data_IF_856227406132
#
_entry.id   IF_856227406132
#
_cell.length_a   1.000
_cell.length_b   1.000
_cell.length_c   1.000
_cell.angle_alpha   90.00
_cell.angle_beta   90.00
_cell.angle_gamma   90.00
#
_symmetry.space_group_name_H-M   'P 1'
#
loop_
_entity.id
_entity.type
_entity.pdbx_description
1 polymer ?
#
# COMPACT_ATOMS: atom_id res chain seq x y z
N UNK A 1 0.07 15.33 -42.93
CA UNK A 1 0.36 14.84 -44.33
C UNK A 1 0.02 16.41 -45.17
N UNK A 2 -0.75 17.44 -44.80
CA UNK A 2 -0.74 19.10 -45.54
C UNK A 2 1.17 19.51 -45.78
N UNK A 3 1.80 19.62 -44.33
CA UNK A 3 2.83 19.83 -44.60
C UNK A 3 3.80 19.76 -45.44
N UNK A 4 3.87 18.16 -45.39
CA UNK A 4 4.99 17.55 -46.53
C UNK A 4 4.84 17.62 -48.18
N UNK A 5 3.80 18.52 -48.52
CA UNK A 5 3.10 18.45 -49.99
C UNK A 5 4.17 20.04 -50.36
N UNK A 6 4.56 20.93 -49.20
CA UNK A 6 5.19 21.85 -49.59
C UNK A 6 6.53 22.04 -49.99
N UNK A 7 7.52 20.97 -49.21
CA UNK A 7 8.55 20.78 -49.10
C UNK A 7 9.71 20.34 -50.06
N UNK A 8 8.55 19.52 -51.24
CA UNK A 8 9.42 18.78 -52.23
C UNK A 8 10.04 19.93 -53.28
N UNK A 9 8.47 20.98 -53.47
CA UNK A 9 9.15 21.71 -54.42
C UNK A 9 9.99 22.50 -54.43
N UNK A 10 10.26 22.76 -53.08
CA UNK A 10 11.17 23.99 -53.03
C UNK A 10 12.54 23.79 -52.94
N UNK A 11 12.54 22.25 -52.84
CA UNK A 11 13.91 21.30 -52.83
C UNK A 11 14.30 21.39 -54.44
N UNK A 12 13.85 21.01 -55.71
CA UNK A 12 13.30 21.30 -56.74
C UNK A 12 13.88 22.57 -57.16
N UNK A 13 13.60 23.43 -57.22
CA UNK A 13 13.76 24.80 -57.40
C UNK A 13 15.25 25.38 -57.01
N UNK A 14 15.77 25.17 -55.98
CA UNK A 14 16.71 25.51 -55.42
C UNK A 14 18.16 24.43 -56.29
N UNK A 15 17.48 22.85 -57.00
CA UNK A 15 18.41 22.60 -57.76
C UNK A 15 18.74 23.76 -59.07
N UNK A 16 17.27 23.71 -59.57
CA UNK A 16 17.70 24.49 -61.08
C UNK A 16 18.16 25.87 -61.00
N UNK A 17 18.84 26.56 -59.77
CA UNK A 17 19.38 28.05 -59.54
C UNK A 17 21.17 27.60 -59.61
N UNK A 18 21.45 26.41 -59.69
CA UNK A 18 22.65 25.78 -59.57
C UNK A 18 23.65 26.54 -58.89
N UNK A 19 22.91 26.36 -57.06
CA UNK A 19 23.33 26.88 -55.88
C UNK A 19 24.18 25.25 -54.92
N UNK A 20 23.99 24.46 -55.90
CA UNK A 20 23.99 23.05 -54.90
C UNK A 20 25.04 22.31 -55.72
N UNK A 21 26.02 21.76 -55.74
CA UNK A 21 26.62 20.66 -56.29
C UNK A 21 26.11 19.62 -55.35
N UNK A 22 25.62 19.25 -56.95
CA UNK A 22 24.85 17.34 -56.32
C UNK A 22 25.96 16.29 -56.17
N UNK A 23 26.68 16.91 -54.62
CA UNK A 23 27.80 15.40 -54.03
C UNK A 23 26.39 14.32 -53.84
N UNK A 24 26.69 13.53 -54.74
CA UNK A 24 26.71 11.79 -54.63
C UNK A 24 25.44 11.28 -54.23
N UNK A 25 24.47 10.85 -55.22
CA UNK A 25 23.47 9.87 -55.00
C UNK A 25 23.44 8.75 -54.35
N UNK A 26 24.36 8.39 -53.52
CA UNK A 26 24.39 7.67 -52.69
C UNK A 26 24.22 8.09 -51.23
N UNK A 27 23.72 9.56 -51.12
CA UNK A 27 22.93 10.38 -49.29
C UNK A 27 21.46 10.01 -49.60
N UNK A 28 21.13 10.25 -51.17
CA UNK A 28 19.61 9.75 -51.36
C UNK A 28 18.96 8.85 -50.94
N UNK A 29 20.02 7.17 -51.11
CA UNK A 29 19.40 6.37 -50.64
C UNK A 29 19.31 5.86 -49.32
N UNK A 30 20.66 6.45 -48.84
CA UNK A 30 20.33 6.32 -47.18
C UNK A 30 19.26 7.18 -46.64
N UNK A 31 18.76 8.41 -47.27
CA UNK A 31 17.81 9.04 -46.53
C UNK A 31 16.43 8.24 -46.93
N UNK A 32 16.13 7.94 -48.07
CA UNK A 32 15.34 6.58 -48.24
C UNK A 32 14.69 5.64 -47.24
N UNK A 33 16.21 4.83 -46.94
CA UNK A 33 16.22 3.87 -46.01
C UNK A 33 15.86 4.02 -44.53
N UNK A 34 16.35 5.33 -44.29
CA UNK A 34 16.07 5.91 -42.73
C UNK A 34 14.88 6.60 -42.58
N UNK A 35 14.05 7.10 -43.93
CA UNK A 35 12.95 7.94 -43.96
C UNK A 35 11.74 6.09 -43.60
N UNK A 36 12.40 5.12 -44.47
CA UNK A 36 10.98 3.63 -44.64
C UNK A 36 11.73 3.30 -43.33
N UNK A 37 12.59 3.29 -42.14
CA UNK A 37 13.11 2.98 -41.23
C UNK A 37 12.06 3.75 -39.67
N UNK A 38 12.15 5.20 -40.04
CA UNK A 38 10.87 5.59 -38.78
C UNK A 38 9.40 5.51 -39.41
N UNK A 39 9.25 5.58 -40.71
CA UNK A 39 7.70 5.27 -41.24
C UNK A 39 7.03 3.62 -40.57
N UNK A 40 8.15 2.61 -40.79
CA UNK A 40 8.05 1.28 -39.42
C UNK A 40 7.88 1.25 -38.24
N UNK A 41 8.65 2.37 -37.75
CA UNK A 41 8.85 2.45 -36.27
C UNK A 41 7.65 3.32 -35.75
N UNK A 42 6.97 4.53 -36.41
CA UNK A 42 5.60 5.16 -36.16
C UNK A 42 4.35 3.99 -36.19
N UNK A 43 4.12 3.31 -37.55
CA UNK A 43 3.68 2.24 -37.62
C UNK A 43 3.29 1.33 -36.18
N UNK A 44 4.87 0.71 -36.16
CA UNK A 44 4.88 -0.08 -34.64
C UNK A 44 4.34 0.58 -33.59
N UNK A 45 4.65 1.93 -33.37
CA UNK A 45 3.95 2.60 -32.01
C UNK A 45 2.63 3.08 -32.10
N UNK A 46 2.02 3.02 -33.55
CA UNK A 46 0.54 3.20 -33.52
C UNK A 46 -0.43 1.79 -33.30
N UNK A 47 0.75 0.71 -33.50
CA UNK A 47 -0.34 -0.37 -33.34
C UNK A 47 -0.17 -1.03 -31.87
N UNK A 48 1.09 -0.56 -31.15
CA UNK A 48 1.35 -0.88 -29.64
C UNK A 48 0.37 0.29 -29.02
N UNK A 49 -0.07 1.47 -29.16
CA UNK A 49 -0.57 2.43 -28.78
C UNK A 49 -2.32 1.98 -28.65
N UNK A 50 -2.86 1.36 -30.27
CA UNK A 50 -4.11 0.58 -30.30
C UNK A 50 -4.59 -0.14 -29.25
N UNK A 51 -3.60 -1.38 -29.14
CA UNK A 51 -3.33 -2.19 -28.25
C UNK A 51 -3.30 -2.11 -26.63
N UNK A 52 -2.50 -1.10 -26.45
CA UNK A 52 -2.61 -0.09 -25.13
C UNK A 52 -4.08 0.40 -24.92
N UNK A 53 -4.82 1.05 -25.75
CA UNK A 53 -6.12 1.52 -25.33
C UNK A 53 -7.19 0.43 -25.69
N UNK A 54 -6.92 -0.34 -26.27
CA UNK A 54 -7.92 -1.71 -26.25
C UNK A 54 -8.21 -2.52 -24.83
N UNK A 55 -6.58 -2.27 -24.11
CA UNK A 55 -6.55 -2.99 -22.78
C UNK A 55 -7.05 -2.13 -21.82
N UNK A 56 -6.81 -0.91 -21.86
CA UNK A 56 -7.35 -0.30 -21.50
C UNK A 56 -8.85 0.15 -21.34
N UNK A 57 -9.62 -0.09 -22.15
CA UNK A 57 -11.07 0.05 -22.36
C UNK A 57 -11.58 -1.09 -22.01
N UNK A 58 -10.93 -2.78 -22.05
CA UNK A 58 -11.67 -3.85 -21.18
C UNK A 58 -10.89 -3.74 -19.76
N UNK A 59 -10.56 -3.12 -19.39
CA UNK A 59 -10.50 -2.28 -17.66
C UNK A 59 -10.98 -1.46 -17.64
N UNK A 60 -11.46 -0.69 -18.37
CA UNK A 60 -12.86 0.54 -17.94
C UNK A 60 -13.80 -0.04 -17.41
N UNK A 61 -14.09 -1.12 -18.61
CA UNK A 61 -15.67 -1.78 -18.60
C UNK A 61 -15.77 -2.87 -17.57
N UNK A 62 -14.68 -3.51 -17.02
CA UNK A 62 -14.41 -4.65 -16.22
C UNK A 62 -14.68 -4.09 -14.80
N UNK A 63 -14.06 -2.41 -14.44
CA UNK A 63 -14.01 -1.80 -13.42
C UNK A 63 -15.50 -1.08 -13.13
N UNK A 64 -16.16 -1.19 -13.92
CA UNK A 64 -17.44 -0.19 -14.14
C UNK A 64 -18.56 -1.30 -14.15
N UNK A 65 -18.33 -2.51 -14.07
CA UNK A 65 -19.18 -4.08 -13.74
C UNK A 65 -18.83 -4.23 -12.79
N UNK A 66 -17.52 -4.09 -11.96
CA UNK A 66 -17.55 -4.59 -10.18
C UNK A 66 -18.10 -3.23 -9.52
N UNK A 67 -17.92 -1.78 -9.86
CA UNK A 67 -18.57 -0.80 -9.64
C UNK A 67 -20.10 -0.84 -8.94
N UNK A 68 -21.12 -1.78 -10.36
CA UNK A 68 -22.69 -2.16 -10.25
C UNK A 68 -22.71 -3.30 -9.19
N UNK A 69 -21.82 -4.38 -9.24
CA UNK A 69 -21.86 -5.55 -8.02
C UNK A 69 -21.96 -4.66 -6.72
N UNK A 70 -20.53 -4.38 -6.47
CA UNK A 70 -20.98 -2.70 -5.45
C UNK A 70 -21.91 -2.32 -5.02
N UNK A 71 -22.73 -2.01 -5.87
CA UNK A 71 -23.77 -0.72 -5.64
C UNK A 71 -24.83 -1.59 -5.32
N UNK A 72 -25.26 -2.66 -5.80
CA UNK A 72 -25.61 -3.47 -5.37
C UNK A 72 -25.62 -4.60 -3.86
N UNK A 73 -24.45 -5.09 -3.32
CA UNK A 73 -24.16 -5.05 -2.26
C UNK A 73 -24.17 -4.27 -1.11
N UNK A 74 -24.25 -3.03 -1.40
CA UNK A 74 -23.81 -1.36 -0.94
C UNK A 74 -25.73 -1.48 -0.29
N UNK A 75 -26.52 -1.78 -1.38
CA UNK A 75 -27.90 -1.50 -1.46
C UNK A 75 -28.63 -2.45 -0.34
N UNK A 76 -28.04 -3.98 -0.78
CA UNK A 76 -28.27 -5.24 0.41
C UNK A 76 -27.82 -4.74 1.86
N UNK A 77 -26.84 -3.92 1.94
CA UNK A 77 -26.23 -3.98 3.37
C UNK A 77 -26.91 -3.10 4.24
N UNK A 78 -27.22 -1.83 3.39
CA UNK A 78 -28.36 -0.53 3.48
C UNK A 78 -29.37 -1.54 4.06
N UNK A 79 -30.16 -2.42 3.36
CA UNK A 79 -31.17 -3.16 3.89
C UNK A 79 -31.10 -3.78 5.14
N UNK A 80 -30.17 -4.83 5.14
CA UNK A 80 -29.43 -5.54 6.88
C UNK A 80 -29.67 -4.42 7.83
N UNK A 81 -28.97 -3.42 7.72
CA UNK A 81 -28.98 -2.34 8.70
C UNK A 81 -30.33 -1.65 9.19
N UNK A 82 -31.18 -1.47 8.06
CA UNK A 82 -32.53 -1.28 8.28
C UNK A 82 -32.90 -2.04 9.37
N UNK A 83 -33.13 -3.21 8.98
CA UNK A 83 -33.20 -4.66 9.33
C UNK A 83 -33.00 -4.85 11.04
N UNK A 84 -31.62 -4.40 11.49
CA UNK A 84 -31.63 -4.45 12.95
C UNK A 84 -31.61 -3.57 13.53
N UNK A 85 -31.78 -1.92 12.91
CA UNK A 85 -32.50 -1.10 13.73
C UNK A 85 -33.92 -1.30 14.01
N UNK A 86 -34.84 -1.71 13.27
CA UNK A 86 -35.78 -2.12 13.89
C UNK A 86 -35.72 -3.53 14.98
N UNK A 87 -35.15 -4.53 14.91
CA UNK A 87 -35.17 -5.20 15.84
C UNK A 87 -34.80 -4.61 17.43
N UNK A 88 -33.40 -3.64 16.69
CA UNK A 88 -33.10 -2.82 18.45
C UNK A 88 -34.07 -2.39 18.84
N UNK A 89 -35.02 -1.27 17.74
CA UNK A 89 -36.08 -0.74 18.45
C UNK A 89 -37.10 -1.68 18.91
N UNK A 90 -37.47 -2.95 18.92
CA UNK A 90 -38.09 -3.70 19.53
C UNK A 90 -37.66 -4.63 20.66
N UNK A 91 -36.51 -4.38 20.67
CA UNK A 91 -35.74 -4.84 22.21
C UNK A 91 -35.80 -3.61 23.07
N UNK A 92 -35.60 -2.93 22.98
CA UNK A 92 -35.72 -2.04 23.29
C UNK A 92 -36.92 -1.33 24.27
N UNK A 93 -37.70 -1.51 23.58
CA UNK A 93 -39.43 -1.31 23.63
C UNK A 93 -39.90 -2.69 25.11
N UNK A 94 -38.98 -3.70 24.39
CA UNK A 94 -38.83 -4.68 25.49
C UNK A 94 -38.49 -4.83 26.86
N UNK A 95 -37.05 -3.97 26.89
CA UNK A 95 -36.75 -3.68 28.25
C UNK A 95 -36.86 -2.46 28.67
N UNK A 96 -37.97 -1.75 28.22
CA UNK A 96 -38.85 -0.77 28.92
C UNK A 96 -40.26 -0.92 29.84
N UNK A 97 -40.66 -2.09 28.61
CA UNK A 97 -41.62 -2.62 29.29
C UNK A 97 -41.46 -3.53 30.52
N UNK A 98 -40.36 -4.09 30.48
CA UNK A 98 -39.90 -4.79 31.72
C UNK A 98 -39.59 -4.32 32.95
N UNK A 99 -39.15 -3.34 32.14
CA UNK A 99 -38.57 -2.16 33.48
C UNK A 99 -40.20 -1.52 33.87
N UNK A 100 -40.96 -1.29 33.76
CA UNK A 100 -42.57 -0.83 34.15
C UNK A 100 -43.08 -1.83 34.93
N UNK A 101 -42.94 -3.15 35.23
CA UNK A 101 -43.18 -4.13 36.21
C UNK A 101 -43.11 -4.12 37.40
N UNK A 102 -43.52 -4.49 38.51
CA UNK A 102 -43.18 -3.78 39.98
C UNK A 102 -42.68 -4.82 40.39
N UNK A 103 -41.99 -4.37 41.55
CA UNK A 103 -40.52 -5.12 42.00
C UNK A 103 -40.97 -5.89 42.74
N UNK A 104 -40.31 -7.48 42.21
CA UNK A 104 -40.34 -8.73 43.46
C UNK A 104 -38.80 -8.47 43.66
N UNK A 105 -38.87 -8.26 45.43
CA UNK A 105 -37.62 -8.88 46.35
C UNK A 105 -36.04 -8.62 45.67
N UNK A 106 -35.25 -7.23 46.16
CA UNK A 106 -34.07 -7.59 45.90
C UNK A 106 -32.98 -8.36 47.08
N UNK A 107 -32.32 -8.89 47.17
CA UNK A 107 -31.14 -8.27 48.05
C UNK A 107 -29.84 -7.46 47.76
N UNK A 108 -29.52 -6.66 47.98
CA UNK A 108 -28.34 -6.20 47.34
C UNK A 108 -26.58 -6.93 47.37
N UNK A 109 -25.59 -6.68 46.44
CA UNK A 109 -24.79 -6.94 45.97
C UNK A 109 -23.13 -5.93 45.92
N UNK A 110 -22.91 -5.50 46.45
CA UNK A 110 -21.38 -4.58 46.37
C UNK A 110 -21.25 -3.87 44.78
N UNK A 111 -21.14 -2.56 44.57
CA UNK A 111 -20.17 -1.65 43.24
C UNK A 111 -18.96 -1.73 44.18
N UNK A 112 -17.81 -1.74 43.52
CA UNK A 112 -16.46 -1.33 43.73
C UNK A 112 -15.71 0.21 42.97
N UNK A 113 -15.37 0.88 43.59
CA UNK A 113 -15.76 2.10 42.47
C UNK A 113 -14.86 1.83 40.98
N UNK A 114 -15.01 2.16 39.78
CA UNK A 114 -14.30 1.83 38.94
C UNK A 114 -14.37 3.49 38.40
N UNK A 115 -13.41 3.61 38.21
CA UNK A 115 -12.76 5.55 37.23
C UNK A 115 -13.71 5.40 36.46
N UNK A 116 -14.09 6.89 36.71
CA UNK A 116 -14.66 7.85 35.97
C UNK A 116 -14.07 8.28 34.31
N UNK A 117 -14.31 7.15 33.64
CA UNK A 117 -13.87 7.42 32.43
C UNK A 117 -14.80 7.65 31.90
N UNK A 118 -14.92 8.92 31.21
CA UNK A 118 -16.24 9.82 30.62
C UNK A 118 -16.50 8.44 29.01
N UNK A 119 -17.95 7.52 29.76
CA UNK A 119 -18.03 7.17 28.60
C UNK A 119 -19.03 7.89 27.40
N UNK A 120 -18.45 8.60 27.22
CA UNK A 120 -18.84 9.30 25.54
C UNK A 120 -19.68 7.68 24.61
N UNK A 121 -21.19 8.44 24.64
CA UNK A 121 -21.91 7.70 23.73
C UNK A 121 -20.67 7.29 22.23
N UNK A 122 -20.83 6.00 21.52
CA UNK A 122 -20.44 5.77 20.46
C UNK A 122 -20.52 7.05 18.84
N UNK A 123 -21.54 7.43 18.88
CA UNK A 123 -21.58 8.67 18.10
C UNK A 123 -20.78 9.64 18.27
N UNK A 124 -20.30 10.02 19.45
CA UNK A 124 -19.62 11.29 19.99
C UNK A 124 -18.00 10.81 19.49
N UNK A 125 -17.78 9.05 19.82
CA UNK A 125 -16.32 8.91 19.52
C UNK A 125 -16.26 8.82 18.07
N UNK A 126 -17.15 8.59 17.43
CA UNK A 126 -17.01 8.51 15.41
C UNK A 126 -16.83 9.86 15.45
N UNK A 127 -17.67 10.96 15.88
CA UNK A 127 -17.62 12.46 15.45
C UNK A 127 -16.08 12.96 15.95
N UNK A 128 -15.62 12.52 17.30
CA UNK A 128 -14.33 12.94 17.22
C UNK A 128 -12.99 12.11 16.58
N UNK A 129 -13.28 10.81 16.53
CA UNK A 129 -12.23 10.12 14.91
C UNK A 129 -12.08 11.16 13.96
N UNK A 130 -13.68 11.58 13.13
CA UNK A 130 -13.50 12.13 12.20
C UNK A 130 -13.20 13.30 12.22
N UNK A 131 -13.09 14.43 13.28
CA UNK A 131 -12.78 15.62 13.64
C UNK A 131 -11.09 15.56 13.64
N UNK A 132 -10.79 14.38 14.03
CA UNK A 132 -9.35 14.43 13.93
C UNK A 132 -8.45 14.09 12.41
N UNK A 133 -9.20 13.47 11.94
CA UNK A 133 -8.97 12.62 10.65
C UNK A 133 -9.00 14.44 9.94
N UNK A 134 -10.07 14.90 9.83
CA UNK A 134 -10.10 16.15 8.98
C UNK A 134 -9.32 17.19 9.50
N UNK A 135 -9.20 17.13 10.81
CA UNK A 135 -7.52 18.61 11.08
C UNK A 135 -6.67 17.66 10.73
N UNK A 136 -6.03 16.74 10.75
CA UNK A 136 -5.06 15.74 10.12
C UNK A 136 -4.70 16.25 8.78
N UNK A 137 -5.76 16.16 7.64
CA UNK A 137 -5.68 16.15 6.85
C UNK A 137 -5.46 17.59 6.13
N UNK A 138 -6.14 18.74 7.28
CA UNK A 138 -5.69 20.01 6.58
C UNK A 138 -4.55 20.66 7.31
N UNK A 139 -3.60 19.80 7.87
CA UNK A 139 -2.33 20.52 8.43
C UNK A 139 -2.58 20.93 9.94
N UNK A 140 -4.04 20.78 11.14
CA UNK A 140 -4.17 21.58 11.79
C UNK A 140 -3.63 21.31 12.99
N UNK A 141 -3.14 19.68 12.96
CA UNK A 141 -2.61 18.98 13.94
C UNK A 141 -1.74 17.85 13.02
N UNK A 142 -0.33 17.40 13.90
CA UNK A 142 0.56 16.73 13.21
C UNK A 142 0.15 15.54 13.98
N UNK A 143 1.01 13.87 13.15
CA UNK A 143 0.59 13.08 13.25
C UNK A 143 0.53 12.38 14.47
N UNK A 144 1.61 13.01 15.56
CA UNK A 144 1.80 12.78 16.80
C UNK A 144 0.65 13.17 18.04
N UNK A 145 0.11 14.30 17.80
CA UNK A 145 -1.25 15.02 18.12
C UNK A 145 -2.12 14.06 17.90
N UNK A 146 -2.16 13.33 16.80
CA UNK A 146 -3.72 13.14 16.26
C UNK A 146 -3.48 11.30 17.23
N UNK A 147 -2.40 10.79 17.37
CA UNK A 147 -2.07 9.35 17.68
C UNK A 147 -2.57 9.18 18.92
N UNK A 148 -2.08 10.71 19.69
CA UNK A 148 -2.69 10.95 21.04
C UNK A 148 -4.30 11.49 21.41
N UNK A 149 -4.48 11.54 20.85
CA UNK A 149 -6.43 12.00 20.79
C UNK A 149 -7.06 10.81 20.53
N UNK A 150 -6.20 10.57 19.27
CA UNK A 150 -7.16 8.80 19.05
C UNK A 150 -6.52 7.65 19.82
N UNK A 151 -5.73 7.29 20.88
CA UNK A 151 -5.70 6.53 21.75
C UNK A 151 -6.44 5.94 22.24
N UNK A 152 -7.46 6.80 23.17
CA UNK A 152 -8.53 6.15 24.32
C UNK A 152 -9.49 5.78 23.08
N UNK A 153 -9.46 6.04 21.93
CA UNK A 153 -10.46 5.18 21.27
C UNK A 153 -9.71 4.10 19.99
N UNK A 154 -8.75 3.62 20.71
CA UNK A 154 -7.95 2.75 19.09
C UNK A 154 -8.88 1.60 18.84
N UNK A 155 -9.76 0.97 19.84
CA UNK A 155 -10.81 0.08 18.97
C UNK A 155 -11.46 0.62 17.73
N UNK A 156 -11.90 1.66 18.29
CA UNK A 156 -12.88 2.28 17.02
C UNK A 156 -12.38 3.32 16.15
N UNK A 157 -10.96 3.95 15.80
CA UNK A 157 -10.14 4.98 15.45
C UNK A 157 -9.25 3.40 14.38
N UNK A 158 -9.12 2.22 14.41
CA UNK A 158 -7.89 1.44 14.09
C UNK A 158 -8.62 1.48 12.90
N UNK A 159 -9.16 0.26 12.62
CA UNK A 159 -10.38 0.38 11.32
C UNK A 159 -10.75 1.28 10.51
N UNK A 160 -11.23 2.83 10.55
CA UNK A 160 -10.93 3.79 9.97
C UNK A 160 -9.92 4.33 9.42
N UNK A 161 -8.82 4.84 10.15
CA UNK A 161 -7.54 4.75 9.98
C UNK A 161 -7.16 4.16 9.05
N UNK A 162 -7.48 2.66 9.03
CA UNK A 162 -7.18 1.45 7.52
C UNK A 162 -7.84 1.88 6.80
N UNK A 163 -9.07 2.22 6.53
CA UNK A 163 -10.14 2.62 5.53
C UNK A 163 -9.66 3.89 5.11
N UNK A 164 -9.41 4.87 5.97
CA UNK A 164 -8.15 6.35 5.20
C UNK A 164 -7.18 5.93 4.79
N UNK A 165 -6.10 5.22 5.01
CA UNK A 165 -5.25 4.78 4.44
C UNK A 165 -5.00 4.22 2.99
N UNK A 166 -6.21 3.33 2.64
CA UNK A 166 -6.43 2.71 1.74
C UNK A 166 -7.01 3.91 1.01
N UNK A 167 -7.66 4.32 0.81
CA UNK A 167 -7.90 5.96 0.54
C UNK A 167 -6.78 6.46 -0.08
N UNK A 168 -6.23 6.95 0.67
CA UNK A 168 -5.15 7.84 0.48
C UNK A 168 -3.85 7.24 0.02
N UNK A 169 -3.71 5.93 -0.41
CA UNK A 169 -2.21 5.56 -1.09
C UNK A 169 -1.65 6.91 -1.84
N UNK A 170 -2.43 6.99 -3.02
CA UNK A 170 -1.77 7.82 -3.63
C UNK A 170 -1.14 9.53 -3.38
N UNK A 171 -1.72 9.64 -1.86
CA UNK A 171 -1.12 10.82 -1.26
C UNK A 171 -0.07 10.90 -0.39
N UNK A 172 0.89 10.14 -0.77
CA UNK A 172 2.07 9.78 -0.45
C UNK A 172 2.29 10.63 1.31
N UNK A 173 2.60 11.57 1.78
CA UNK A 173 2.63 12.18 2.84
C UNK A 173 1.59 11.89 3.84
N UNK A 174 0.31 12.13 3.65
CA UNK A 174 -0.76 11.86 4.31
C UNK A 174 -0.74 10.50 4.47
N UNK A 175 -0.37 9.23 3.89
CA UNK A 175 -0.65 8.12 3.88
C UNK A 175 0.31 7.75 4.99
N UNK A 176 1.80 8.66 4.97
CA UNK A 176 2.76 8.25 6.03
C UNK A 176 2.29 8.59 7.17
N UNK A 177 1.61 9.91 7.10
CA UNK A 177 1.23 10.36 8.84
C UNK A 177 -0.01 9.28 9.22
N UNK A 178 -0.88 8.65 8.52
CA UNK A 178 -1.93 7.22 8.62
C UNK A 178 -0.58 5.99 9.24
N UNK A 179 0.50 5.87 8.65
CA UNK A 179 0.98 4.56 8.70
C UNK A 179 1.94 4.92 10.39
N UNK A 180 1.96 6.29 10.58
CA UNK A 180 2.86 6.68 12.03
C UNK A 180 1.41 6.66 13.09
N UNK A 181 0.52 7.13 12.58
CA UNK A 181 -0.72 7.21 13.54
C UNK A 181 -1.24 5.73 14.11
N UNK A 182 -1.34 4.84 13.27
CA UNK A 182 -1.24 3.68 13.31
C UNK A 182 -0.65 2.59 14.26
N UNK A 183 0.71 2.65 13.59
CA UNK A 183 1.85 2.63 14.43
C UNK A 183 2.17 2.46 16.16
N UNK A 184 1.39 3.72 16.63
CA UNK A 184 1.26 4.52 17.86
C UNK A 184 0.13 3.91 18.58
N UNK A 185 -0.59 3.14 17.89
CA UNK A 185 -2.10 2.49 18.21
C UNK A 185 -1.70 1.69 19.20
N UNK A 186 -2.27 0.87 20.48
CA UNK A 186 -2.13 -0.05 20.73
C UNK A 186 -2.40 -1.12 19.81
N UNK A 187 -0.88 -2.59 20.32
CA UNK A 187 -1.38 -3.70 18.84
C UNK A 187 -2.34 -4.26 19.73
N UNK A 188 -3.15 -4.66 20.20
CA UNK A 188 -4.06 -5.31 20.66
C UNK A 188 -5.75 -4.81 19.63
N UNK A 189 -6.09 -3.55 19.67
CA UNK A 189 -6.70 -2.83 18.33
C UNK A 189 -6.53 -2.91 17.12
N UNK A 190 -4.95 -3.10 16.53
CA UNK A 190 -4.62 -3.03 15.31
C UNK A 190 -4.83 -4.39 14.18
N UNK A 191 -4.69 -5.60 15.37
CA UNK A 191 -4.51 -6.93 14.96
C UNK A 191 -5.61 -7.20 13.73
N UNK A 192 -7.10 -6.82 14.01
CA UNK A 192 -8.31 -7.50 13.04
C UNK A 192 -8.49 -6.57 11.78
N UNK A 193 -8.12 -5.41 12.23
CA UNK A 193 -8.27 -4.29 10.90
C UNK A 193 -6.79 -4.73 10.07
N UNK A 194 -5.53 -5.05 10.45
CA UNK A 194 -4.30 -4.93 9.93
C UNK A 194 -4.34 -6.17 9.21
N UNK A 195 -4.95 -7.49 9.66
CA UNK A 195 -5.46 -8.89 9.30
C UNK A 195 -6.38 -9.04 7.91
N UNK A 196 -7.42 -7.81 8.04
CA UNK A 196 -8.51 -7.65 6.77
C UNK A 196 -7.85 -7.04 5.92
N UNK A 197 -6.90 -5.95 6.35
CA UNK A 197 -5.97 -5.04 5.24
C UNK A 197 -4.83 -5.91 4.46
N UNK A 198 -3.71 -6.92 5.03
CA UNK A 198 -3.18 -7.66 4.18
C UNK A 198 -3.37 -8.64 3.16
N UNK A 199 -5.18 -8.89 3.46
CA UNK A 199 -5.65 -9.77 2.36
C UNK A 199 -6.29 -8.92 1.29
N UNK A 200 -5.83 -7.69 0.93
CA UNK A 200 -6.39 -6.55 -0.31
C UNK A 200 -5.47 -6.22 -0.71
N UNK A 201 -4.92 -6.58 -1.92
CA UNK A 201 -4.15 -6.25 -2.63
C UNK A 201 -3.39 -4.77 -2.77
N UNK A 202 -4.49 -3.54 -2.68
CA UNK A 202 -4.18 -2.54 -2.61
C UNK A 202 -3.33 -1.66 -1.36
N UNK A 203 -3.65 -2.51 -0.46
CA UNK A 203 -3.44 -1.76 0.83
C UNK A 203 -2.27 -2.95 2.03
N UNK A 204 -2.27 -3.87 1.00
CA UNK A 204 -1.26 -4.93 2.18
C UNK A 204 -0.14 -4.68 2.94
N UNK A 205 0.63 -3.77 1.42
CA UNK A 205 2.03 -3.27 2.15
C UNK A 205 1.92 -2.48 2.70
N UNK A 206 1.28 -1.42 2.92
CA UNK A 206 0.89 0.12 3.88
C UNK A 206 0.83 -1.09 5.32
N UNK A 207 -0.19 -2.35 5.21
CA UNK A 207 -0.37 -2.53 6.69
C UNK A 207 0.78 -3.45 6.76
N UNK A 208 1.58 -4.23 6.38
CA UNK A 208 2.67 -5.11 6.29
C UNK A 208 3.71 -3.71 7.03
N UNK A 209 4.34 -2.21 6.45
CA UNK A 209 4.64 -1.76 7.09
C UNK A 209 4.52 -0.73 8.26
N UNK A 210 2.82 -0.74 8.73
CA UNK A 210 2.57 -0.73 9.75
C UNK A 210 2.89 -1.70 11.19
N UNK A 211 2.60 -2.76 10.70
CA UNK A 211 2.91 -3.81 11.84
C UNK A 211 4.42 -3.82 11.95
N UNK A 212 5.38 -3.62 10.79
CA UNK A 212 6.74 -3.47 11.40
C UNK A 212 7.05 -2.21 12.09
N UNK A 213 6.33 -1.12 11.91
CA UNK A 213 6.45 0.25 12.69
C UNK A 213 5.79 0.18 14.05
N UNK A 214 5.33 -0.72 14.35
CA UNK A 214 4.96 -1.16 15.87
C UNK A 214 5.96 -1.56 16.49
N UNK A 215 6.59 -2.54 15.89
CA UNK A 215 7.71 -3.20 16.53
C UNK A 215 7.43 -4.50 17.66
N UNK A 216 5.97 -4.31 17.48
CA UNK A 216 5.44 -5.60 18.59
C UNK A 216 5.32 -7.06 18.11
N UNK A 217 6.12 -7.55 18.81
CA UNK A 217 6.58 -8.94 18.01
C UNK A 217 5.40 -10.28 18.10
N UNK A 218 3.80 -10.05 18.88
CA UNK A 218 3.07 -10.96 18.72
C UNK A 218 1.88 -10.44 17.58
N UNK A 219 2.10 -9.00 17.05
CA UNK A 219 1.09 -9.05 16.03
C UNK A 219 2.10 -9.04 14.94
N UNK A 220 3.72 -9.36 14.69
CA UNK A 220 4.31 -10.18 13.58
C UNK A 220 3.97 -10.82 13.06
N UNK A 221 3.13 -11.64 14.29
CA UNK A 221 2.68 -13.02 13.46
C UNK A 221 1.34 -13.41 12.64
N UNK A 222 1.13 -12.55 12.32
CA UNK A 222 0.40 -12.33 11.64
C UNK A 222 0.71 -12.51 10.21
N UNK A 223 1.95 -11.86 9.89
CA UNK A 223 2.65 -11.65 8.86
C UNK A 223 3.54 -13.20 7.96
N UNK A 224 3.27 -14.01 8.61
CA UNK A 224 4.10 -15.54 9.15
C UNK A 224 3.46 -16.32 7.75
N UNK A 225 1.81 -15.80 7.85
CA UNK A 225 1.02 -16.34 6.72
C UNK A 225 1.60 -16.28 5.20
N UNK A 226 2.24 -15.20 5.28
CA UNK A 226 2.63 -14.21 3.65
C UNK A 226 4.00 -14.49 3.16
N UNK A 227 4.76 -15.74 4.06
CA UNK A 227 6.27 -15.56 3.93
C UNK A 227 6.32 -16.45 2.10
N UNK A 228 5.06 -17.18 2.10
CA UNK A 228 5.08 -17.97 1.18
C UNK A 228 4.58 -16.94 -0.64
N UNK A 229 4.62 -15.75 -0.21
CA UNK A 229 3.65 -14.81 -1.13
C UNK A 229 4.92 -15.00 -2.39
N UNK A 230 4.25 -14.88 -3.46
CA UNK A 230 5.09 -14.45 -5.00
C UNK A 230 5.29 -13.24 -5.25
N UNK A 231 4.13 -11.70 -4.93
CA UNK A 231 4.73 -10.89 -5.16
C UNK A 231 5.59 -10.05 -4.05
N UNK A 232 7.04 -9.73 -5.11
CA UNK A 232 8.51 -9.05 -4.30
C UNK A 232 8.16 -7.74 -3.57
N UNK A 233 6.91 -7.00 -3.98
CA UNK A 233 7.14 -5.78 -3.02
C UNK A 233 6.54 -5.96 -2.03
N UNK A 234 5.40 -6.59 -2.01
CA UNK A 234 4.53 -7.10 -0.90
C UNK A 234 5.69 -7.92 0.28
N UNK A 235 6.71 -8.97 -0.18
CA UNK A 235 7.30 -9.93 0.22
C UNK A 235 8.63 -8.65 1.17
N UNK A 236 8.74 -7.56 0.43
CA UNK A 236 10.32 -6.90 1.21
C UNK A 236 9.41 -6.49 1.98
N UNK A 237 8.20 -6.00 2.02
CA UNK A 237 7.64 -5.83 2.98
C UNK A 237 6.78 -6.37 4.41
N UNK A 238 7.10 -7.31 4.09
CA UNK A 238 6.72 -8.19 5.11
C UNK A 238 7.95 -8.82 5.53
N UNK A 239 8.95 -9.05 5.07
CA UNK A 239 10.48 -9.22 5.33
C UNK A 239 10.65 -8.08 6.04
N UNK A 240 10.97 -7.04 6.05
CA UNK A 240 11.02 -5.87 6.70
C UNK A 240 10.42 -5.84 7.76
N UNK A 241 9.30 -5.73 7.90
CA UNK A 241 8.44 -5.85 8.84
C UNK A 241 8.39 -6.90 10.54
N UNK A 242 9.01 -7.98 9.79
CA UNK A 242 8.94 -8.86 10.24
C UNK A 242 10.46 -8.84 11.24
N UNK A 243 11.36 -8.40 10.45
CA UNK A 243 12.95 -8.27 11.50
C UNK A 243 12.50 -7.05 12.50
N UNK A 244 11.53 -6.09 11.83
CA UNK A 244 11.44 -4.61 13.12
C UNK A 244 11.23 -4.73 13.93
N UNK A 245 9.79 -5.71 14.01
CA UNK A 245 9.33 -6.17 15.24
C UNK A 245 10.19 -7.66 15.92
N UNK A 246 11.48 -7.96 15.28
CA UNK A 246 12.09 -9.07 16.17
C UNK A 246 11.65 -10.00 15.69
N UNK A 247 11.17 -10.54 14.72
CA UNK A 247 10.64 -11.67 13.92
C UNK A 247 11.50 -12.26 12.82
N UNK A 248 12.40 -13.64 13.30
CA UNK A 248 13.58 -14.09 12.61
C UNK A 248 12.96 -14.55 11.18
N UNK A 249 11.42 -14.90 10.82
CA UNK A 249 10.81 -15.18 9.61
C UNK A 249 11.28 -14.55 8.55
N UNK A 250 11.33 -12.98 8.89
CA UNK A 250 11.49 -12.01 7.67
C UNK A 250 13.15 -12.06 7.01
N UNK A 251 13.77 -12.55 7.66
CA UNK A 251 15.29 -13.00 7.19
C UNK A 251 15.77 -13.43 5.79
N UNK A 252 14.95 -15.01 5.92
CA UNK A 252 14.87 -15.13 4.44
C UNK A 252 14.35 -14.60 3.30
N UNK A 253 13.29 -13.83 3.51
CA UNK A 253 12.59 -13.13 2.54
C UNK A 253 13.68 -11.83 2.57
N UNK A 254 14.10 -10.98 3.05
CA UNK A 254 15.57 -10.58 2.62
C UNK A 254 16.68 -11.15 1.87
N UNK A 255 16.93 -11.71 2.44
CA UNK A 255 18.08 -12.51 1.57
C UNK A 255 17.39 -12.98 0.26
N UNK A 256 16.32 -13.34 -0.02
CA UNK A 256 15.63 -13.70 -1.22
C UNK A 256 15.87 -12.56 -1.96
N UNK A 257 15.26 -11.24 -1.32
CA UNK A 257 15.25 -9.61 -2.12
C UNK A 257 16.71 -9.50 -2.51
N UNK A 258 17.81 -9.61 -1.81
CA UNK A 258 18.50 -9.27 -2.20
C UNK A 258 19.10 -10.02 -3.88
N UNK A 259 19.06 -10.71 -4.58
CA UNK A 259 18.78 -11.68 -5.48
C UNK A 259 17.72 -10.61 -6.70
N UNK A 260 16.79 -9.41 -6.22
CA UNK A 260 16.21 -9.03 -6.86
C UNK A 260 16.83 -8.46 -7.96
N UNK A 261 16.42 -8.22 -9.14
CA UNK A 261 16.57 -7.54 -10.43
C UNK A 261 16.84 -6.07 -10.34
N UNK A 262 15.38 -6.10 -9.22
CA UNK A 262 15.47 -4.20 -8.91
C UNK A 262 16.30 -3.69 -7.53
N UNK A 263 17.19 -2.86 -8.09
CA UNK A 263 18.13 -2.02 -7.70
C UNK A 263 17.18 -1.63 -6.01
N UNK A 264 16.61 -1.22 -5.91
CA UNK A 264 15.87 -0.68 -4.98
C UNK A 264 15.00 -1.23 -4.10
N UNK A 265 14.92 -2.95 -4.25
CA UNK A 265 14.29 -3.98 -3.90
C UNK A 265 15.80 -4.25 -2.88
N UNK A 266 16.53 -4.37 -3.44
CA UNK A 266 17.78 -4.98 -3.10
C UNK A 266 18.89 -4.11 -2.00
N UNK A 267 18.37 -2.42 -2.15
CA UNK A 267 18.68 -1.42 -1.26
C UNK A 267 17.93 -1.38 0.10
N UNK A 268 16.35 -1.70 -0.19
CA UNK A 268 15.81 -1.82 1.38
C UNK A 268 16.14 -3.09 1.88
N UNK A 269 16.80 -4.52 1.42
CA UNK A 269 16.65 -5.24 2.02
C UNK A 269 17.69 -5.45 2.70
N UNK A 270 19.17 -4.65 1.77
CA UNK A 270 20.57 -4.93 2.43
C UNK A 270 20.53 -3.45 3.66
N UNK A 271 19.62 -2.45 3.73
CA UNK A 271 19.81 -1.60 4.59
C UNK A 271 19.01 -2.27 6.28
N UNK A 272 18.09 -2.95 6.23
CA UNK A 272 17.56 -3.65 7.24
C UNK A 272 18.81 -5.05 7.61
N UNK A 273 19.13 -5.82 6.71
CA UNK A 273 19.90 -6.66 6.95
C UNK A 273 20.95 -6.30 7.75
N UNK A 274 21.67 -4.91 6.99
CA UNK A 274 22.96 -3.98 7.98
C UNK A 274 22.24 -3.71 9.57
N UNK A 275 20.89 -3.35 9.31
CA UNK A 275 20.62 -2.81 11.22
C UNK A 275 21.14 -3.95 11.50
N UNK A 276 20.70 -5.37 11.52
CA UNK A 276 20.43 -6.19 12.32
C UNK A 276 22.11 -7.06 12.51
N UNK A 277 22.84 -6.60 11.39
CA UNK A 277 24.12 -7.04 11.51
C UNK A 277 25.25 -6.04 11.75
N UNK A 278 24.82 -5.13 12.78
CA UNK A 278 25.64 -4.24 13.91
C UNK A 278 26.36 -3.46 13.09
N UNK A 279 25.39 -3.42 11.76
CA UNK A 279 26.15 -2.09 10.82
C UNK A 279 26.93 -2.32 9.60
N UNK A 280 27.26 -3.66 9.40
CA UNK A 280 28.24 -4.72 8.60
C UNK A 280 27.11 -4.66 7.21
N UNK A 281 27.45 -4.11 5.78
CA UNK A 281 26.72 -4.85 4.99
C UNK A 281 27.58 -6.08 4.28
N UNK A 282 28.67 -6.26 4.38
CA UNK A 282 29.51 -7.15 3.68
C UNK A 282 29.88 -7.04 2.77
N UNK A 283 29.64 -5.30 2.57
CA UNK A 283 30.20 -5.06 0.87
C UNK A 283 29.68 -5.49 -0.04
N UNK A 284 27.74 -5.80 0.27
CA UNK A 284 27.11 -6.17 -0.46
C UNK A 284 26.56 -3.96 -1.51
N UNK A 285 26.59 -4.37 -2.78
CA UNK A 285 26.76 -3.43 -3.35
C UNK A 285 25.31 -2.85 -4.37
N UNK A 286 23.89 -2.51 -3.82
CA UNK A 286 22.89 -2.77 -4.51
C UNK A 286 22.83 -2.22 -5.70
N UNK A 287 23.69 -1.29 -5.99
CA UNK A 287 23.31 -0.74 -7.62
C UNK A 287 24.42 -2.03 -8.47
N UNK A 288 25.01 -2.98 -7.79
CA UNK A 288 25.66 -4.20 -8.56
C UNK A 288 24.37 -5.10 -9.40
N UNK A 289 24.24 -6.34 -10.17
CA UNK A 289 23.43 -6.85 -10.95
C UNK A 289 23.87 -8.06 -9.91
N UNK A 290 22.61 -8.96 -9.37
CA UNK A 290 22.89 -10.30 -8.26
C UNK A 290 23.90 -10.75 -8.70
N UNK A 291 24.39 -11.54 -9.77
CA UNK A 291 25.41 -12.27 -10.74
C UNK A 291 27.68 -11.15 -10.14
N UNK A 292 27.55 -10.02 -9.66
CA UNK A 292 28.30 -9.19 -9.72
C UNK A 292 28.40 -9.08 -7.84
N UNK A 293 27.30 -9.56 -7.17
CA UNK A 293 26.97 -9.69 -5.82
C UNK A 293 26.87 -11.09 -5.50
N UNK A 294 27.31 -12.08 -5.98
CA UNK A 294 27.41 -13.52 -5.92
C UNK A 294 27.90 -13.84 -4.55
N UNK A 295 29.15 -13.60 -4.49
CA UNK A 295 30.18 -13.22 -3.31
C UNK A 295 29.44 -13.26 -2.00
N UNK A 296 28.64 -11.90 -1.62
CA UNK A 296 28.39 -11.32 -0.92
C UNK A 296 26.69 -11.51 -0.53
N UNK A 297 26.34 -12.24 -1.50
CA UNK A 297 24.78 -12.93 -1.05
C UNK A 297 25.25 -14.15 -0.55
N UNK A 298 26.35 -15.10 -0.99
CA UNK A 298 26.48 -16.39 -0.36
C UNK A 298 27.08 -15.92 1.35
N UNK A 299 27.75 -14.61 1.61
CA UNK A 299 28.79 -14.66 2.36
C UNK A 299 26.91 -13.93 3.91
N UNK A 300 26.13 -13.38 3.12
CA UNK A 300 24.81 -13.55 3.98
C UNK A 300 23.77 -14.44 4.23
N UNK A 301 24.27 -15.50 3.51
CA UNK A 301 23.36 -16.87 3.63
C UNK A 301 23.95 -17.68 5.03
N UNK A 302 25.58 -17.64 4.28
CA UNK A 302 26.51 -18.56 5.37
C UNK A 302 26.19 -17.64 7.04
N UNK A 303 26.13 -16.45 6.85
CA UNK A 303 25.38 -15.44 8.18
C UNK A 303 24.75 -15.94 9.15
N UNK A 304 23.47 -16.25 7.81
CA UNK A 304 21.89 -16.12 8.53
C UNK A 304 22.05 -18.20 8.87
N UNK A 305 22.79 -18.74 8.07
CA UNK A 305 22.99 -20.00 8.32
C UNK A 305 23.30 -20.10 10.53
N UNK A 306 24.29 -19.41 10.65
CA UNK A 306 25.27 -19.49 11.85
C UNK A 306 24.23 -18.43 12.92
N UNK A 307 23.51 -17.15 12.22
CA UNK A 307 23.43 -16.32 13.57
C UNK A 307 21.60 -16.15 13.52
N UNK A 308 20.76 -16.20 12.39
CA UNK A 308 20.12 -16.03 12.24
C UNK A 308 18.89 -16.40 13.13
N UNK A 309 18.76 -17.57 13.59
CA UNK A 309 17.70 -18.40 14.57
C UNK A 309 17.86 -17.81 15.86
N UNK A 310 18.91 -17.43 16.60
CA UNK A 310 19.47 -16.38 17.96
C UNK A 310 19.29 -15.32 17.70
N UNK A 311 18.82 -14.60 16.85
CA UNK A 311 19.28 -13.41 16.76
C UNK A 311 18.32 -12.53 17.36
N UNK A 312 16.91 -12.95 17.27
CA UNK A 312 15.76 -12.60 18.53
C UNK A 312 15.10 -13.75 19.52
N UNK A 313 16.27 -14.45 20.03
CA UNK A 313 16.00 -15.25 21.09
C UNK A 313 16.46 -13.92 22.44
#
# INVERSE_FOLDING_TARGET
>A
MKILMLAVPAIAVLALIGCIDVAEKEDVDDIHAKLDKLSAQVAQKNDMQALLYEELVKRANGLEKKVGEMDILTGAMKAQVAGLEDKVKTLQAQVEALSKAPPSGSPAGNTPAAETAKTLKIEEILLEIQTVLAELRSGKIKADEAATRLKPWAQHAAPQLVTELRNSLAKFEYAKQLESILAKLPPADLKVPLQGALKQRGIREAAARVIGATGDKELSHILEEYVGEQDEDFRLAVGDALVRSRNGSGIPLLLSSLRSEQSATRTIAISTLKKINRGDDMGYKPQLSPEANAEKIKAWDDWSDKYAKTLFE
#
